data_IF_262219884117
#
_entry.id   IF_262219884117
#
_cell.length_a   1.000
_cell.length_b   1.000
_cell.length_c   1.000
_cell.angle_alpha   90.00
_cell.angle_beta   90.00
_cell.angle_gamma   90.00
#
_symmetry.space_group_name_H-M   'P 1'
#
loop_
_entity.id
_entity.type
_entity.pdbx_description
1 polymer ?
#
# COMPACT_ATOMS: atom_id res chain seq x y z
N UNK A 1 19.85 -11.68 -24.34
CA UNK A 1 20.58 -10.40 -25.46
C UNK A 1 21.43 -9.81 -24.75
N UNK A 2 21.61 -9.00 -23.31
CA UNK A 2 22.73 -8.61 -22.67
C UNK A 2 23.54 -9.56 -22.14
N UNK A 3 23.06 -10.59 -21.76
CA UNK A 3 24.06 -11.40 -20.71
C UNK A 3 25.16 -12.38 -22.24
N UNK A 4 24.37 -12.18 -23.23
CA UNK A 4 25.22 -12.79 -24.34
C UNK A 4 26.59 -11.99 -24.77
N UNK A 5 25.89 -10.28 -25.13
CA UNK A 5 26.87 -9.83 -25.29
C UNK A 5 27.80 -9.46 -24.68
N UNK A 6 27.87 -9.63 -23.01
CA UNK A 6 28.98 -9.41 -22.20
C UNK A 6 29.98 -10.71 -22.15
N UNK A 7 29.73 -11.89 -22.40
CA UNK A 7 30.54 -12.84 -22.79
C UNK A 7 31.34 -13.13 -23.66
N UNK A 8 31.01 -12.23 -24.52
CA UNK A 8 31.69 -12.48 -26.12
C UNK A 8 32.67 -11.42 -26.28
N UNK A 9 33.88 -12.08 -26.19
CA UNK A 9 35.56 -11.68 -26.28
C UNK A 9 36.09 -10.76 -27.26
N UNK A 10 35.00 -10.54 -28.19
CA UNK A 10 35.43 -9.82 -29.57
C UNK A 10 34.71 -8.17 -29.43
N UNK A 11 35.66 -7.27 -29.50
CA UNK A 11 34.82 -5.97 -29.85
C UNK A 11 33.53 -5.71 -30.46
N UNK A 12 32.13 -5.44 -30.15
CA UNK A 12 31.39 -5.55 -31.09
C UNK A 12 31.21 -3.87 -31.11
N UNK A 13 30.66 -3.42 -32.67
CA UNK A 13 30.66 -2.44 -32.73
C UNK A 13 29.35 -2.13 -33.10
N UNK A 14 28.37 -1.24 -32.75
CA UNK A 14 26.86 -1.39 -33.57
C UNK A 14 26.90 0.47 -34.60
N UNK A 15 26.19 0.16 -35.66
CA UNK A 15 26.02 1.23 -36.50
C UNK A 15 24.29 1.05 -36.68
N UNK A 16 24.08 2.63 -37.04
CA UNK A 16 22.78 2.66 -37.45
C UNK A 16 22.47 2.96 -38.90
N UNK A 17 21.64 1.72 -40.04
CA UNK A 17 21.55 2.08 -41.10
C UNK A 17 19.78 2.54 -41.26
N UNK A 18 19.76 3.50 -42.05
CA UNK A 18 18.39 4.11 -42.60
C UNK A 18 18.21 2.92 -43.23
N UNK A 19 16.69 2.59 -43.06
CA UNK A 19 15.66 2.01 -43.41
C UNK A 19 15.30 2.06 -44.95
N UNK A 20 14.86 1.08 -45.92
CA UNK A 20 14.50 1.47 -46.90
C UNK A 20 15.72 1.89 -48.42
N UNK A 21 16.94 1.93 -48.30
CA UNK A 21 18.08 2.53 -48.74
C UNK A 21 18.41 1.71 -49.62
N UNK A 22 17.77 0.30 -50.26
CA UNK A 22 18.70 -0.69 -51.08
C UNK A 22 19.54 -1.28 -50.71
N UNK A 23 19.71 -1.18 -48.94
CA UNK A 23 20.99 -2.03 -48.33
C UNK A 23 20.74 -3.25 -48.07
N UNK A 24 20.89 -4.41 -49.04
CA UNK A 24 20.81 -5.85 -49.58
C UNK A 24 20.42 -6.49 -47.53
N UNK A 25 21.47 -5.60 -46.41
CA UNK A 25 21.25 -6.93 -45.45
C UNK A 25 20.37 -6.70 -44.47
N UNK A 26 19.79 -4.62 -44.65
CA UNK A 26 19.37 -4.68 -43.51
C UNK A 26 17.95 -4.83 -44.70
N UNK A 27 17.57 -4.97 -46.10
CA UNK A 27 16.23 -5.18 -46.45
C UNK A 27 15.84 -6.86 -46.68
N UNK A 28 16.91 -7.64 -46.69
CA UNK A 28 16.62 -9.06 -46.14
C UNK A 28 16.69 -9.04 -44.80
N UNK A 29 16.90 -8.57 -43.72
CA UNK A 29 16.42 -8.30 -42.63
C UNK A 29 14.88 -8.45 -42.32
N UNK A 30 14.67 -7.17 -43.28
CA UNK A 30 13.35 -6.53 -42.71
C UNK A 30 12.24 -7.18 -43.31
N UNK A 31 12.79 -8.47 -44.27
CA UNK A 31 11.65 -9.93 -45.09
C UNK A 31 11.79 -10.46 -44.52
N UNK A 32 12.87 -10.99 -43.85
CA UNK A 32 12.98 -12.34 -42.63
C UNK A 32 11.67 -11.79 -41.82
N UNK A 33 12.15 -10.77 -40.96
CA UNK A 33 11.32 -9.88 -39.92
C UNK A 33 10.08 -9.99 -40.29
N UNK A 34 9.38 -9.56 -41.45
CA UNK A 34 7.89 -9.39 -42.05
C UNK A 34 7.39 -10.94 -42.29
N UNK A 35 8.30 -12.14 -42.80
CA UNK A 35 7.69 -13.33 -42.53
C UNK A 35 7.72 -13.94 -41.49
N UNK A 36 8.51 -13.72 -40.65
CA UNK A 36 8.24 -13.92 -39.00
C UNK A 36 7.16 -13.69 -38.30
N UNK A 37 6.86 -12.45 -38.86
CA UNK A 37 5.07 -12.01 -38.39
C UNK A 37 3.69 -12.73 -39.08
N UNK A 38 3.58 -13.44 -39.97
CA UNK A 38 2.67 -14.29 -40.57
C UNK A 38 3.14 -15.68 -40.28
N UNK A 39 4.16 -15.85 -39.76
CA UNK A 39 4.53 -17.41 -38.99
C UNK A 39 3.70 -17.61 -37.62
N UNK A 40 2.93 -18.76 -37.75
CA UNK A 40 2.09 -19.60 -36.65
C UNK A 40 3.07 -20.02 -35.57
N UNK A 41 4.12 -20.67 -35.66
CA UNK A 41 4.82 -21.36 -34.96
C UNK A 41 5.98 -20.76 -34.26
N UNK A 42 5.89 -20.57 -33.08
CA UNK A 42 7.05 -19.98 -31.76
C UNK A 42 8.32 -20.84 -31.96
N UNK A 43 9.38 -20.12 -32.64
CA UNK A 43 11.00 -20.94 -33.15
C UNK A 43 11.40 -21.06 -31.73
N UNK A 44 11.31 -19.96 -30.93
CA UNK A 44 12.29 -19.86 -30.23
C UNK A 44 11.68 -19.43 -28.69
N UNK A 45 10.99 -20.01 -27.35
CA UNK A 45 10.64 -19.46 -26.32
C UNK A 45 11.51 -18.82 -25.87
N UNK A 46 11.33 -17.27 -25.62
CA UNK A 46 12.29 -16.70 -24.84
C UNK A 46 11.81 -16.38 -23.31
N UNK A 47 12.50 -17.08 -22.29
CA UNK A 47 11.52 -16.53 -20.99
C UNK A 47 11.77 -15.20 -20.64
N UNK A 48 10.44 -15.25 -19.84
CA UNK A 48 10.20 -14.37 -18.79
C UNK A 48 11.05 -13.47 -18.60
N UNK A 49 11.48 -12.20 -18.67
CA UNK A 49 12.34 -11.32 -17.91
C UNK A 49 11.52 -11.74 -16.07
N UNK A 50 12.68 -11.90 -15.57
CA UNK A 50 12.02 -11.60 -13.77
C UNK A 50 11.35 -10.48 -13.20
N UNK A 51 11.86 -9.11 -13.93
CA UNK A 51 10.90 -8.08 -13.64
C UNK A 51 9.40 -8.08 -14.27
N UNK A 52 9.49 -8.86 -15.17
CA UNK A 52 7.83 -9.62 -15.41
C UNK A 52 7.21 -9.93 -15.23
N UNK A 53 8.27 -10.93 -14.69
CA UNK A 53 7.06 -12.20 -13.63
C UNK A 53 6.94 -11.63 -12.32
N UNK A 54 7.75 -11.13 -11.69
CA UNK A 54 7.34 -10.28 -10.89
C UNK A 54 6.49 -9.34 -10.49
N UNK A 55 6.50 -8.34 -11.54
CA UNK A 55 4.97 -7.35 -11.62
C UNK A 55 3.85 -8.08 -11.86
N UNK A 56 3.92 -9.35 -12.85
CA UNK A 56 2.52 -10.20 -13.23
C UNK A 56 1.90 -10.80 -11.46
N UNK A 57 2.75 -11.58 -10.49
CA UNK A 57 2.73 -12.16 -9.06
C UNK A 57 2.65 -10.80 -8.66
N UNK A 58 2.89 -9.71 -8.29
CA UNK A 58 2.53 -8.78 -7.56
C UNK A 58 1.00 -8.02 -7.74
N UNK A 59 0.97 -7.91 -8.77
CA UNK A 59 -0.76 -7.52 -9.49
C UNK A 59 -2.09 -9.01 -8.81
N UNK A 60 -1.39 -9.77 -9.27
CA UNK A 60 -2.06 -11.26 -8.79
C UNK A 60 -2.58 -11.12 -7.60
N UNK A 61 -1.38 -10.88 -6.37
CA UNK A 61 -1.11 -11.21 -5.08
C UNK A 61 -2.01 -9.49 -4.72
N UNK A 62 -2.00 -8.96 -5.38
CA UNK A 62 -2.98 -7.30 -4.55
C UNK A 62 -4.27 -7.77 -4.98
N UNK A 63 -4.59 -8.28 -6.39
CA UNK A 63 -6.33 -8.74 -6.62
C UNK A 63 -6.79 -9.34 -5.40
N UNK A 64 -5.92 -10.38 -5.45
CA UNK A 64 -6.15 -11.37 -4.27
C UNK A 64 -6.28 -10.87 -2.80
N UNK A 65 -5.49 -9.70 -2.64
CA UNK A 65 -5.61 -9.05 -0.82
C UNK A 65 -6.90 -8.54 -1.14
N UNK A 66 -7.32 -7.42 -2.26
CA UNK A 66 -8.34 -6.77 -2.32
C UNK A 66 -9.85 -7.94 -2.48
N UNK A 67 -9.94 -9.13 -3.07
CA UNK A 67 -10.82 -9.69 -3.03
C UNK A 67 -11.20 -10.13 -1.79
N UNK A 68 -10.19 -10.65 -0.79
CA UNK A 68 -10.22 -10.78 0.99
C UNK A 68 -10.91 -9.82 1.51
N UNK A 69 -9.74 -8.42 1.13
CA UNK A 69 -10.29 -7.64 1.80
C UNK A 69 -11.71 -6.91 1.88
N UNK A 70 -12.29 -7.36 0.33
CA UNK A 70 -13.67 -6.75 0.19
C UNK A 70 -14.70 -7.89 1.29
N UNK A 71 -13.92 -9.00 0.81
CA UNK A 71 -15.72 -9.98 1.44
C UNK A 71 -14.90 -10.26 2.90
N UNK A 72 -14.22 -9.81 3.95
CA UNK A 72 -14.10 -10.69 4.90
C UNK A 72 -14.71 -9.70 5.95
N UNK A 73 -15.89 -10.60 6.76
CA UNK A 73 -16.08 -9.90 8.12
C UNK A 73 -15.35 -8.97 9.21
N UNK A 74 -14.19 -9.35 9.13
CA UNK A 74 -13.39 -8.42 10.21
C UNK A 74 -13.03 -7.18 9.79
N UNK A 75 -12.52 -6.24 10.48
CA UNK A 75 -12.27 -5.11 10.56
C UNK A 75 -13.20 -4.17 9.53
N UNK A 76 -14.35 -4.71 9.41
CA UNK A 76 -15.68 -3.56 8.90
C UNK A 76 -15.64 -2.39 8.69
N UNK A 77 -15.28 -1.84 10.46
CA UNK A 77 -15.26 -0.35 10.51
C UNK A 77 -13.87 0.16 10.16
N UNK A 78 -13.11 -0.63 9.51
CA UNK A 78 -11.32 0.05 9.05
C UNK A 78 -11.99 -0.01 7.33
N UNK A 79 -12.59 -0.81 7.06
CA UNK A 79 -12.94 -1.27 5.34
C UNK A 79 -13.46 0.06 5.27
N UNK A 80 -14.54 0.92 5.81
CA UNK A 80 -15.39 1.99 5.81
C UNK A 80 -14.34 2.89 5.45
N UNK A 81 -13.51 3.13 6.21
CA UNK A 81 -12.11 4.26 6.41
C UNK A 81 -11.52 3.83 5.02
N UNK A 82 -10.76 2.80 4.69
CA UNK A 82 -9.57 2.18 4.02
C UNK A 82 -10.44 0.70 3.20
N UNK A 83 -11.49 1.19 2.12
CA UNK A 83 -11.85 0.54 1.09
C UNK A 83 -10.68 -0.47 -0.26
N UNK A 84 -9.75 0.34 -0.12
CA UNK A 84 -8.90 0.19 -0.94
C UNK A 84 -7.58 -0.68 -0.44
N UNK A 85 -7.07 -1.44 -0.39
CA UNK A 85 -5.72 -2.45 -0.62
C UNK A 85 -4.40 -1.85 -1.04
N UNK A 86 -3.63 -0.91 -0.51
CA UNK A 86 -2.39 -0.30 -0.91
C UNK A 86 -1.32 -0.69 -0.28
N UNK A 87 -0.20 -0.57 -0.96
CA UNK A 87 0.98 -1.33 -0.60
C UNK A 87 1.63 -0.33 -0.39
N UNK A 88 1.75 1.32 -0.14
CA UNK A 88 2.26 2.93 -0.12
C UNK A 88 2.01 2.60 2.01
N UNK A 89 2.77 2.80 2.47
CA UNK A 89 2.85 2.69 4.25
C UNK A 89 1.58 3.73 4.16
N UNK A 90 0.61 3.54 5.31
CA UNK A 90 0.04 4.38 5.86
C UNK A 90 0.83 5.50 6.41
N UNK A 91 1.19 6.65 6.11
CA UNK A 91 2.35 7.32 7.17
C UNK A 91 1.20 7.94 8.18
N UNK A 92 0.73 7.54 8.92
CA UNK A 92 -0.13 8.06 9.79
C UNK A 92 0.60 8.24 11.22
N UNK A 93 0.55 8.96 11.79
CA UNK A 93 1.17 9.02 13.51
C UNK A 93 0.23 8.34 14.29
N UNK A 94 1.49 7.73 14.96
CA UNK A 94 0.51 6.43 16.01
C UNK A 94 -0.95 6.95 16.61
N UNK A 95 -1.08 8.17 16.49
CA UNK A 95 -2.51 8.12 17.46
C UNK A 95 -3.17 8.31 16.42
N UNK A 96 -2.96 8.88 14.84
CA UNK A 96 -3.96 8.38 13.70
C UNK A 96 -4.09 6.89 13.18
N UNK A 97 -3.38 6.08 13.56
CA UNK A 97 -3.40 4.46 13.57
C UNK A 97 -3.90 4.07 14.19
N UNK A 98 -4.10 4.42 15.52
CA UNK A 98 -4.72 4.36 16.71
C UNK A 98 -6.48 4.47 16.73
N UNK A 99 -6.74 5.87 16.24
CA UNK A 99 -8.12 5.64 16.19
C UNK A 99 -8.20 5.26 14.61
N UNK A 100 -8.11 5.20 13.68
CA UNK A 100 -7.88 4.68 12.69
C UNK A 100 -8.51 2.85 13.18
N UNK A 101 -7.94 2.50 13.82
CA UNK A 101 -7.71 1.13 14.04
C UNK A 101 -8.91 1.05 14.82
N UNK A 102 -9.69 1.96 15.43
CA UNK A 102 -10.28 1.76 17.21
C UNK A 102 -9.47 1.00 17.95
N UNK A 103 -8.04 0.99 18.30
CA UNK A 103 -7.53 0.33 18.89
C UNK A 103 -6.64 1.33 19.83
N UNK A 104 -5.73 0.78 20.93
CA UNK A 104 -5.58 1.98 21.55
C UNK A 104 -5.74 2.72 22.78
N UNK A 105 -5.98 3.62 23.30
CA UNK A 105 -6.01 4.49 24.07
C UNK A 105 -7.93 4.76 24.17
N UNK A 106 -8.18 4.73 23.25
CA UNK A 106 -9.93 4.37 23.32
C UNK A 106 -10.60 4.03 24.45
N UNK A 107 -11.66 4.48 25.26
CA UNK A 107 -12.49 4.30 26.00
C UNK A 107 -13.05 2.98 25.71
N UNK A 108 -13.65 2.21 24.59
CA UNK A 108 -13.99 1.25 24.09
C UNK A 108 -13.01 0.30 24.06
N UNK A 109 -12.00 0.21 23.47
CA UNK A 109 -10.88 -0.79 23.64
C UNK A 109 -10.26 -0.96 25.32
N UNK A 110 -10.28 0.27 25.72
CA UNK A 110 -9.11 0.18 27.32
C UNK A 110 -10.55 -0.66 28.37
N UNK A 111 -11.49 -0.51 27.72
CA UNK A 111 -13.08 -1.20 28.72
C UNK A 111 -12.81 -2.88 28.39
N UNK A 112 -12.60 -3.23 26.94
CA UNK A 112 -12.19 -4.76 26.30
C UNK A 112 -10.92 -5.41 26.95
N UNK A 113 -10.04 -4.75 26.90
CA UNK A 113 -8.77 -5.40 27.75
C UNK A 113 -8.36 -4.88 28.38
N UNK A 114 -8.19 -4.10 28.73
CA UNK A 114 -7.79 -3.98 30.42
C UNK A 114 -8.91 -3.36 31.56
N UNK A 115 -9.72 -3.23 31.60
CA UNK A 115 -10.75 -3.33 32.35
C UNK A 115 -10.86 -1.82 32.90
N UNK A 116 -10.78 -0.94 31.68
CA UNK A 116 -11.18 0.38 31.88
C UNK A 116 -12.74 0.89 31.75
N UNK A 117 -12.68 2.46 32.07
CA UNK A 117 -14.12 2.68 31.90
C UNK A 117 -14.62 3.16 29.90
N UNK A 118 -15.05 2.70 29.59
CA UNK A 118 -15.59 2.95 28.10
C UNK A 118 -16.17 4.47 27.87
N UNK A 119 -16.65 5.09 28.87
CA UNK A 119 -17.46 6.67 29.00
C UNK A 119 -16.22 7.51 28.60
N UNK A 120 -16.74 8.40 27.08
CA UNK A 120 -15.60 9.39 27.16
C UNK A 120 -16.02 10.55 28.44
N UNK A 121 -14.37 11.62 28.39
CA UNK A 121 -14.58 12.41 29.06
C UNK A 121 -15.63 13.67 29.04
N UNK A 122 -16.21 13.79 27.84
CA UNK A 122 -17.26 14.20 27.58
C UNK A 122 -18.65 14.19 27.64
N UNK A 123 -18.40 13.12 28.92
CA UNK A 123 -20.22 12.62 29.43
C UNK A 123 -20.71 11.24 28.14
N UNK A 124 -20.14 11.08 26.98
CA UNK A 124 -20.54 10.38 26.05
C UNK A 124 -20.43 8.94 26.75
N UNK A 125 -21.76 8.09 26.72
CA UNK A 125 -21.47 6.57 27.46
C UNK A 125 -20.44 5.78 27.08
N UNK A 126 -19.97 5.93 25.18
CA UNK A 126 -18.86 5.18 24.73
C UNK A 126 -18.03 5.96 23.92
N UNK A 127 -17.06 5.68 24.54
CA UNK A 127 -15.64 6.49 23.50
C UNK A 127 -15.14 5.46 22.57
N UNK A 128 -16.06 5.83 21.51
CA UNK A 128 -15.07 5.01 20.24
C UNK A 128 -14.73 6.03 19.03
N UNK A 129 -14.43 4.94 17.99
CA UNK A 129 -14.09 5.91 17.24
C UNK A 129 -14.79 7.05 16.03
N UNK A 130 -16.53 6.56 16.45
CA UNK A 130 -17.03 6.93 15.74
C UNK A 130 -17.23 8.27 16.83
N UNK A 131 -17.53 8.15 17.82
CA UNK A 131 -17.64 9.19 18.34
C UNK A 131 -16.82 10.22 18.36
N UNK A 132 -15.36 9.90 18.49
CA UNK A 132 -14.26 10.46 18.43
C UNK A 132 -14.10 11.70 17.17
N UNK A 133 -14.38 10.87 16.52
CA UNK A 133 -14.45 10.73 14.90
C UNK A 133 -15.35 11.96 14.23
N UNK A 134 -16.85 11.74 14.79
CA UNK A 134 -17.86 12.63 14.38
C UNK A 134 -18.76 13.34 15.71
N UNK A 135 -18.78 13.45 16.59
CA UNK A 135 -19.21 13.69 17.49
C UNK A 135 -18.62 14.77 18.99
N UNK A 136 -17.44 14.16 19.35
CA UNK A 136 -17.09 14.61 20.90
C UNK A 136 -16.61 16.24 20.52
N UNK A 137 -17.34 16.87 21.20
CA UNK A 137 -17.13 18.30 21.44
C UNK A 137 -15.43 18.61 21.74
N UNK A 138 -14.67 17.34 22.50
CA UNK A 138 -13.25 17.84 23.12
C UNK A 138 -12.73 17.64 22.01
N UNK A 139 -12.75 17.10 21.38
CA UNK A 139 -11.96 16.50 19.71
C UNK A 139 -12.47 17.37 17.98
N UNK A 140 -13.27 18.52 18.28
CA UNK A 140 -13.83 19.25 17.74
C UNK A 140 -12.40 19.82 16.53
N UNK A 141 -11.47 20.48 17.01
CA UNK A 141 -10.49 21.37 17.01
C UNK A 141 -9.14 20.20 16.03
N UNK A 142 -9.33 19.18 16.90
CA UNK A 142 -8.77 18.54 15.97
C UNK A 142 -9.21 17.85 14.75
N UNK A 143 -10.46 17.23 14.99
CA UNK A 143 -11.05 17.15 13.52
C UNK A 143 -11.03 17.81 12.64
N UNK A 144 -11.22 19.36 12.86
CA UNK A 144 -11.66 20.17 12.02
C UNK A 144 -9.83 20.82 10.92
N UNK A 145 -8.87 20.10 11.96
CA UNK A 145 -7.42 20.21 11.37
C UNK A 145 -7.16 19.02 10.77
N UNK A 146 -7.79 17.57 10.78
CA UNK A 146 -7.06 16.33 10.02
C UNK A 146 -8.11 15.52 9.57
N UNK A 147 -9.54 16.14 9.41
CA UNK A 147 -10.57 15.30 8.17
C UNK A 147 -10.85 16.79 8.02
N UNK A 148 -11.02 16.48 6.62
CA UNK A 148 -12.19 17.50 5.73
C UNK A 148 -13.29 18.05 6.42
N UNK A 149 -13.76 18.55 5.81
CA UNK A 149 -15.44 19.23 6.17
C UNK A 149 -16.56 18.30 6.05
N UNK A 150 -15.95 18.22 5.05
CA UNK A 150 -17.27 16.70 4.00
C UNK A 150 -16.91 15.49 4.74
N UNK A 151 -16.19 14.65 5.85
CA UNK A 151 -16.06 13.60 5.94
C UNK A 151 -17.42 13.01 7.06
N UNK A 152 -18.30 13.82 7.30
CA UNK A 152 -19.31 13.67 7.64
C UNK A 152 -20.27 13.00 6.78
N UNK A 153 -20.36 13.30 5.89
CA UNK A 153 -21.09 12.74 4.60
C UNK A 153 -20.63 11.88 3.29
N UNK A 154 -19.59 11.78 3.34
CA UNK A 154 -18.79 10.99 2.25
C UNK A 154 -18.77 9.32 3.19
N UNK A 155 -19.44 8.51 2.71
CA UNK A 155 -19.42 7.11 2.34
C UNK A 155 -18.33 6.51 2.01
N UNK A 156 -17.73 7.36 1.36
CA UNK A 156 -16.24 7.22 1.01
C UNK A 156 -15.18 8.04 1.24
N UNK A 157 -14.84 7.94 2.66
CA UNK A 157 -13.34 9.25 3.05
C UNK A 157 -12.31 8.56 2.72
N UNK A 158 -11.31 8.92 1.24
CA UNK A 158 -10.21 8.51 1.58
C UNK A 158 -9.60 9.64 2.48
N UNK A 159 -8.31 9.20 3.23
CA UNK A 159 -7.68 9.39 4.20
C UNK A 159 -6.66 10.22 3.57
N UNK A 160 -6.24 11.30 3.16
CA UNK A 160 -4.95 12.01 2.59
C UNK A 160 -4.20 12.39 3.47
N UNK A 161 -3.46 11.51 4.29
CA UNK A 161 -2.12 11.67 5.27
C UNK A 161 -1.44 13.19 4.48
N UNK A 162 -1.43 13.91 4.70
CA UNK A 162 -0.43 14.87 4.85
C UNK A 162 -0.46 16.39 5.57
N UNK A 163 -0.15 15.64 7.01
CA UNK A 163 -0.06 16.99 7.90
C UNK A 163 1.53 16.72 8.41
N UNK A 164 1.87 17.19 8.84
CA UNK A 164 3.21 17.76 9.19
C UNK A 164 2.97 17.57 10.95
N UNK A 165 3.96 17.27 11.61
CA UNK A 165 3.76 17.06 13.21
C UNK A 165 3.70 18.95 13.58
N UNK A 166 2.72 18.63 14.56
CA UNK A 166 2.90 19.32 15.81
C UNK A 166 3.53 19.14 17.09
N UNK A 167 4.39 19.94 17.55
CA UNK A 167 4.83 19.83 18.55
C UNK A 167 4.15 19.72 20.27
N UNK A 168 4.26 18.84 20.31
CA UNK A 168 3.24 18.42 22.00
C UNK A 168 3.49 17.11 22.00
N UNK A 169 3.73 16.46 23.52
CA UNK A 169 4.04 15.46 24.26
C UNK A 169 5.73 15.29 23.96
N UNK A 170 6.33 16.21 25.29
CA UNK A 170 7.32 15.88 25.87
C UNK A 170 6.60 15.08 26.74
N UNK A 171 7.05 13.65 27.06
CA UNK A 171 6.55 12.57 27.57
C UNK A 171 7.24 11.03 27.79
N UNK A 172 8.38 10.81 28.64
CA UNK A 172 9.04 9.63 28.76
C UNK A 172 8.53 8.31 28.93
N UNK A 173 8.16 7.58 27.52
CA UNK A 173 8.04 6.33 28.22
C UNK A 173 8.86 5.36 27.94
N UNK A 174 9.98 5.09 28.86
CA UNK A 174 10.98 4.25 29.25
C UNK A 174 10.25 2.94 29.49
N UNK A 175 10.59 2.25 28.37
CA UNK A 175 9.97 1.05 28.48
C UNK A 175 10.57 -0.17 29.29
N UNK A 176 10.13 -0.66 30.39
CA UNK A 176 10.74 -1.38 31.31
C UNK A 176 10.10 -2.77 30.49
N UNK A 177 10.96 -3.64 30.37
CA UNK A 177 11.59 -4.98 29.38
C UNK A 177 11.51 -6.04 30.77
N UNK A 178 10.17 -6.50 30.73
CA UNK A 178 10.68 -7.62 32.08
C UNK A 178 10.86 -8.97 30.96
N UNK A 179 11.96 -9.67 31.52
CA UNK A 179 12.56 -10.82 31.28
C UNK A 179 11.31 -11.89 31.65
N UNK A 180 11.11 -13.21 30.84
CA UNK A 180 10.57 -14.25 30.51
C UNK A 180 11.56 -15.22 30.90
N UNK A 181 11.13 -15.51 32.09
CA UNK A 181 11.72 -17.41 32.73
C UNK A 181 11.73 -18.78 31.65
N UNK A 182 12.76 -18.93 31.29
CA UNK A 182 13.15 -19.89 30.56
C UNK A 182 12.31 -21.57 31.15
N UNK A 183 11.53 -22.02 30.35
CA UNK A 183 11.08 -23.28 30.94
C UNK A 183 11.47 -24.52 31.23
N UNK A 184 11.17 -24.89 31.98
CA UNK A 184 11.81 -26.49 32.26
C UNK A 184 10.98 -27.68 31.36
#
# INVERSE_FOLDING_TARGET
>A
MKNKLKNHKDSIHLFWIKAHVGFQGNERADEYAKIATTHNTIDINVPLNIATLKKKLNKEIMTEWQTHWSNTTKGREVFALLPEVKTARLQGDFLINQLITGHGTLGKYQARFFNKTSICDCGHQQEDRTHIIYDCPLWKDIRSKFFPTNFKDSTQSTFYCSAKRPNRFKGNYAAKIAEIPSAQ
#
